data_IF_324194869079
#
_entry.id   IF_324194869079
#
_cell.length_a   1.000
_cell.length_b   1.000
_cell.length_c   1.000
_cell.angle_alpha   90.00
_cell.angle_beta   90.00
_cell.angle_gamma   90.00
#
_symmetry.space_group_name_H-M   'P 1'
#
loop_
_entity.id
_entity.type
_entity.pdbx_description
1 polymer ?
#
# COMPACT_ATOMS: atom_id res chain seq x y z
N UNK A 1 11.39 -7.78 -4.10
CA UNK A 1 10.51 -7.29 -2.82
C UNK A 1 9.44 -7.46 -2.31
N UNK A 2 8.06 -7.69 -2.56
CA UNK A 2 6.71 -8.02 -2.63
C UNK A 2 6.43 -9.31 -2.16
N UNK A 3 7.20 -10.27 -3.19
CA UNK A 3 7.22 -12.20 -2.95
C UNK A 3 8.39 -12.34 -1.76
N UNK A 4 9.13 -11.41 -1.39
CA UNK A 4 10.44 -11.97 -0.33
C UNK A 4 9.03 -11.90 1.32
N UNK A 5 8.15 -10.58 1.10
CA UNK A 5 7.32 -10.59 2.12
C UNK A 5 5.98 -10.64 2.15
N UNK A 6 5.43 -11.95 1.10
CA UNK A 6 4.60 -12.27 0.92
C UNK A 6 3.01 -11.14 0.91
N UNK A 7 3.59 -10.37 0.17
CA UNK A 7 2.81 -9.14 -0.21
C UNK A 7 2.09 -9.66 -1.54
N UNK A 8 0.99 -9.20 -1.98
CA UNK A 8 0.10 -9.29 -2.93
C UNK A 8 -0.01 -7.64 -4.06
N UNK A 9 0.45 -8.06 -5.28
CA UNK A 9 0.28 -7.03 -5.97
C UNK A 9 -1.30 -6.82 -6.62
N UNK A 10 -1.73 -5.71 -6.01
CA UNK A 10 -3.09 -5.53 -6.30
C UNK A 10 -3.74 -5.13 -7.69
N UNK A 11 -2.53 -4.67 -8.50
CA UNK A 11 -3.27 -4.24 -9.63
C UNK A 11 -3.07 -5.78 -10.74
N UNK A 12 -2.35 -6.63 -10.34
CA UNK A 12 -2.28 -7.89 -11.29
C UNK A 12 -3.60 -8.90 -10.72
N UNK A 13 -4.47 -8.57 -9.22
CA UNK A 13 -4.97 -8.92 -8.97
C UNK A 13 -6.55 -9.29 -9.51
N UNK A 14 -6.59 -8.19 -10.11
CA UNK A 14 -8.45 -7.80 -11.10
C UNK A 14 -7.59 -7.59 -12.33
N UNK A 15 -8.96 -8.50 -13.46
CA UNK A 15 -7.96 -7.85 -14.55
C UNK A 15 -8.76 -6.61 -15.44
N UNK A 16 -8.13 -5.53 -15.88
CA UNK A 16 -8.54 -4.40 -16.80
C UNK A 16 -8.30 -4.32 -17.71
N UNK A 17 -8.78 -3.90 -18.42
CA UNK A 17 -8.57 -3.07 -19.52
C UNK A 17 -7.49 -2.18 -19.75
N UNK A 18 -6.55 -2.57 -20.96
CA UNK A 18 -5.09 -2.01 -21.05
C UNK A 18 -5.11 -0.36 -20.94
N UNK A 19 -6.10 0.11 -21.59
CA UNK A 19 -6.02 1.57 -21.38
C UNK A 19 -6.38 2.20 -20.16
N UNK A 20 -6.94 1.40 -18.90
CA UNK A 20 -7.14 1.62 -17.57
C UNK A 20 -6.21 0.94 -16.84
N UNK A 21 -4.79 0.72 -17.23
CA UNK A 21 -4.23 -0.26 -16.50
C UNK A 21 -3.07 0.65 -16.20
N UNK A 22 -2.26 1.72 -17.15
CA UNK A 22 -1.40 2.89 -16.83
C UNK A 22 -1.79 4.02 -15.90
N UNK A 23 -0.41 3.74 -14.97
CA UNK A 23 -0.33 4.98 -14.11
C UNK A 23 0.45 6.61 -14.58
N UNK A 24 1.29 5.83 -15.12
CA UNK A 24 2.13 7.50 -15.46
C UNK A 24 2.12 7.72 -17.01
N UNK A 25 2.09 9.15 -17.40
CA UNK A 25 2.72 9.04 -18.44
C UNK A 25 4.03 9.63 -18.91
N UNK A 26 4.53 9.84 -19.92
CA UNK A 26 6.04 10.19 -20.23
C UNK A 26 5.60 11.76 -20.80
N UNK A 27 6.26 12.54 -20.61
CA UNK A 27 6.22 14.30 -20.33
C UNK A 27 5.95 14.38 -22.27
N UNK A 28 6.22 13.73 -23.09
CA UNK A 28 6.08 13.98 -24.62
C UNK A 28 4.83 13.08 -24.93
N UNK A 29 4.03 12.50 -23.68
CA UNK A 29 2.62 11.43 -24.20
C UNK A 29 2.76 10.65 -25.03
N UNK A 30 4.09 9.91 -25.53
CA UNK A 30 4.82 9.02 -26.15
C UNK A 30 4.48 7.37 -25.44
N UNK A 31 5.10 7.54 -24.16
CA UNK A 31 4.83 6.32 -23.44
C UNK A 31 3.92 6.04 -22.53
N UNK A 32 3.52 5.27 -22.13
CA UNK A 32 2.38 5.26 -20.99
C UNK A 32 2.92 3.39 -20.16
N UNK A 33 3.00 3.81 -18.90
CA UNK A 33 3.43 2.77 -18.08
C UNK A 33 2.70 2.22 -16.63
N UNK A 34 2.61 1.18 -16.01
CA UNK A 34 1.92 1.10 -14.84
C UNK A 34 3.21 0.91 -13.53
N UNK A 35 3.21 2.39 -13.16
CA UNK A 35 4.35 2.25 -12.19
C UNK A 35 3.84 2.48 -10.50
N UNK A 36 2.97 2.68 -10.26
CA UNK A 36 1.89 3.14 -8.90
C UNK A 36 1.56 1.47 -8.95
N UNK A 37 1.49 1.00 -7.78
CA UNK A 37 1.30 -0.33 -7.47
C UNK A 37 0.43 0.07 -5.57
N UNK A 38 -0.52 -1.03 -5.60
CA UNK A 38 -1.16 -1.56 -4.33
C UNK A 38 -0.60 -2.70 -3.92
N UNK A 39 0.15 -2.45 -2.64
CA UNK A 39 0.56 -4.37 -2.07
C UNK A 39 -0.47 -3.87 -0.92
N UNK A 40 -0.42 -5.60 -0.87
CA UNK A 40 -1.43 -5.89 0.48
C UNK A 40 -0.57 -7.42 0.73
N UNK A 41 -0.67 -7.62 2.31
CA UNK A 41 -0.59 -8.48 2.79
C UNK A 41 -1.90 -9.51 2.97
N UNK A 42 -3.00 -9.26 2.79
CA UNK A 42 -4.19 -9.89 2.90
C UNK A 42 -4.98 -9.61 1.49
N UNK A 43 -4.92 -10.80 0.41
CA UNK A 43 -6.04 -11.10 -0.81
C UNK A 43 -7.32 -10.68 -0.66
N UNK A 44 -8.11 -11.42 0.60
CA UNK A 44 -9.44 -11.08 1.52
C UNK A 44 -10.01 -9.93 1.40
N UNK A 45 -9.24 -8.83 1.52
CA UNK A 45 -9.95 -7.62 2.49
C UNK A 45 -9.41 -6.89 0.84
N UNK A 46 -9.00 -7.65 -0.23
CA UNK A 46 -9.00 -6.51 -1.84
C UNK A 46 -9.90 -6.70 -2.51
N UNK A 47 -10.48 -5.77 -3.07
CA UNK A 47 -11.94 -6.23 -4.13
C UNK A 47 -11.94 -5.57 -4.96
N UNK A 48 -10.93 -4.77 -5.11
CA UNK A 48 -10.68 -4.03 -7.03
C UNK A 48 -9.57 -3.50 -6.67
N UNK A 49 -8.85 -3.20 -7.91
CA UNK A 49 -7.70 -2.26 -8.01
C UNK A 49 -8.11 -1.79 -9.31
N UNK A 50 -8.34 -0.21 -9.30
CA UNK A 50 -8.64 0.56 -10.61
C UNK A 50 -7.59 2.29 -10.36
N UNK A 51 -7.62 2.18 -11.71
CA UNK A 51 -7.12 3.92 -12.26
C UNK A 51 -8.61 4.46 -12.27
N UNK A 52 -8.63 5.65 -11.70
CA UNK A 52 -9.80 6.22 -11.03
C UNK A 52 -10.37 7.14 -12.66
N UNK A 53 -11.29 7.11 -13.54
CA UNK A 53 -11.43 7.65 -15.27
C UNK A 53 -12.73 8.34 -15.18
N UNK A 54 -13.34 9.01 -15.20
CA UNK A 54 -12.13 10.61 -15.66
C UNK A 54 -12.15 11.16 -14.80
N UNK A 55 -10.99 11.35 -14.25
CA UNK A 55 -10.56 12.46 -12.95
C UNK A 55 -8.93 12.85 -13.80
N UNK A 56 -8.94 14.11 -13.83
CA UNK A 56 -7.81 14.73 -14.25
C UNK A 56 -7.04 15.43 -12.78
N UNK A 57 -6.08 14.94 -12.81
CA UNK A 57 -4.79 15.52 -11.42
C UNK A 57 -4.52 16.78 -11.98
N UNK A 58 -4.20 17.08 -13.47
CA UNK A 58 -3.59 17.72 -13.51
C UNK A 58 -1.34 17.59 -13.77
N UNK A 59 -1.51 16.23 -13.29
CA UNK A 59 -0.13 15.67 -13.21
C UNK A 59 -0.49 14.69 -14.54
N UNK A 60 0.78 14.38 -14.85
CA UNK A 60 1.35 12.86 -15.60
C UNK A 60 1.10 11.51 -15.07
N UNK A 61 0.96 12.09 -13.57
CA UNK A 61 0.30 10.48 -12.90
C UNK A 61 -1.34 10.63 -12.58
N UNK A 62 -1.75 9.28 -13.16
CA UNK A 62 -3.56 8.98 -13.04
C UNK A 62 -3.32 8.48 -11.39
N UNK A 63 -4.49 9.11 -10.85
CA UNK A 63 -5.10 8.29 -9.28
C UNK A 63 -5.53 6.67 -9.27
N UNK A 64 -4.73 5.97 -8.65
CA UNK A 64 -5.28 4.71 -8.52
C UNK A 64 -5.75 4.41 -7.31
N UNK A 65 -7.00 3.66 -7.04
CA UNK A 65 -7.70 3.55 -6.03
C UNK A 65 -8.00 1.90 -5.83
N UNK A 66 -7.78 1.62 -4.67
CA UNK A 66 -8.18 0.16 -4.53
C UNK A 66 -9.06 0.53 -3.70
N UNK A 67 -10.33 -0.65 -3.77
CA UNK A 67 -11.67 -1.01 -2.72
C UNK A 67 -11.40 -2.19 -1.54
N UNK A 68 -11.21 -1.35 -0.58
CA UNK A 68 -10.51 -2.55 0.33
C UNK A 68 -11.63 -2.59 0.95
N UNK A 69 -12.57 -3.89 1.67
CA UNK A 69 -14.05 -4.36 2.70
C UNK A 69 -12.85 -5.15 3.65
N UNK A 70 -13.01 -4.59 5.04
CA UNK A 70 -12.89 -5.12 6.49
C UNK A 70 -14.11 -5.84 6.79
N UNK A 71 -13.58 -6.66 7.29
CA UNK A 71 -13.76 -7.65 7.89
C UNK A 71 -13.93 -7.24 9.25
N UNK A 72 -14.45 -6.23 10.21
CA UNK A 72 -14.47 -5.95 11.67
C UNK A 72 -13.96 -6.94 12.35
N UNK A 73 -14.83 -8.57 12.90
CA UNK A 73 -15.07 -8.93 13.66
C UNK A 73 -13.41 -9.91 13.72
N UNK A 74 -13.39 -10.29 12.15
CA UNK A 74 -12.56 -11.22 11.54
C UNK A 74 -10.98 -10.74 12.18
N UNK A 75 -11.15 -9.00 11.39
CA UNK A 75 -9.69 -8.89 11.91
C UNK A 75 -9.17 -8.13 12.65
N UNK A 76 -10.57 -7.85 13.76
CA UNK A 76 -10.09 -7.65 14.97
C UNK A 76 -9.31 -8.86 15.80
N UNK A 77 -10.16 -10.03 15.94
CA UNK A 77 -9.77 -10.99 16.45
C UNK A 77 -8.06 -11.83 16.16
N UNK A 78 -8.08 -11.75 14.58
CA UNK A 78 -6.73 -11.76 14.53
C UNK A 78 -5.63 -10.67 14.70
N UNK A 79 -5.92 -9.45 15.23
CA UNK A 79 -5.24 -8.59 15.98
C UNK A 79 -5.02 -9.10 17.12
N UNK A 80 -5.88 -9.35 18.11
CA UNK A 80 -6.03 -9.95 19.02
C UNK A 80 -4.87 -10.98 19.32
N UNK A 81 -5.19 -12.30 18.52
CA UNK A 81 -4.15 -13.15 18.65
C UNK A 81 -2.55 -12.98 18.22
N UNK A 82 -2.72 -12.09 17.12
CA UNK A 82 -1.09 -11.41 16.90
C UNK A 82 -0.39 -10.70 17.90
N UNK A 83 -1.30 -10.26 18.93
CA UNK A 83 -0.84 -9.61 20.26
C UNK A 83 -0.72 -10.16 21.84
N UNK A 84 -1.81 -11.75 21.21
CA UNK A 84 -1.50 -11.90 22.28
C UNK A 84 0.04 -12.64 22.98
N UNK A 85 0.51 -12.47 23.83
CA UNK A 85 1.65 -12.85 24.42
C UNK A 85 2.84 -11.72 23.89
N UNK A 86 2.83 -10.96 23.23
CA UNK A 86 3.48 -9.82 23.01
C UNK A 86 3.70 -9.03 23.88
N UNK A 87 4.60 -8.76 24.39
CA UNK A 87 4.58 -7.28 25.95
C UNK A 87 4.26 -5.98 24.95
N UNK A 88 3.42 -5.41 25.96
CA UNK A 88 3.09 -3.89 25.15
C UNK A 88 4.78 -3.17 25.16
N UNK A 89 5.00 -2.97 24.04
CA UNK A 89 6.46 -1.88 23.89
C UNK A 89 5.45 -0.78 24.71
N UNK A 90 6.31 -0.78 26.04
CA UNK A 90 6.20 0.62 26.55
C UNK A 90 6.78 1.55 26.24
N UNK A 91 6.25 2.69 25.61
CA UNK A 91 7.32 3.62 24.96
C UNK A 91 8.44 4.38 26.13
N UNK A 92 9.53 4.46 26.08
CA UNK A 92 10.15 5.29 26.49
C UNK A 92 10.95 6.57 26.25
N UNK A 93 10.12 7.98 26.77
CA UNK A 93 10.84 8.96 26.16
C UNK A 93 12.19 8.79 25.79
N UNK A 94 12.69 9.04 26.97
CA UNK A 94 13.99 8.88 27.22
C UNK A 94 15.26 8.12 26.55
N UNK A 95 14.69 7.58 26.52
CA UNK A 95 15.62 6.45 25.65
C UNK A 95 15.17 6.66 23.83
N UNK A 96 14.04 7.00 23.58
CA UNK A 96 13.93 7.44 22.56
C UNK A 96 14.81 8.95 22.12
N UNK A 97 14.89 9.60 23.12
CA UNK A 97 15.74 11.00 22.77
C UNK A 97 17.26 10.59 22.85
N UNK A 98 17.57 9.83 23.36
CA UNK A 98 19.47 9.05 23.51
C UNK A 98 19.56 8.66 21.83
N UNK A 99 18.30 8.08 21.31
CA UNK A 99 18.28 6.71 20.09
C UNK A 99 18.45 8.19 19.10
N UNK A 100 17.33 8.93 19.15
CA UNK A 100 17.47 10.12 18.15
C UNK A 100 19.15 11.26 18.66
N UNK A 101 19.07 11.26 19.30
CA UNK A 101 20.66 11.81 19.84
C UNK A 101 21.91 11.43 19.26
N UNK A 102 21.97 10.05 19.03
CA UNK A 102 23.17 8.82 18.85
C UNK A 102 22.78 8.84 17.15
N UNK A 103 22.17 8.92 16.36
CA UNK A 103 21.93 8.66 14.99
C UNK A 103 22.64 10.26 14.43
N UNK A 104 24.04 9.84 13.91
CA UNK A 104 24.16 11.17 12.72
C UNK A 104 23.57 11.09 12.07
N UNK A 105 22.79 11.99 11.47
CA UNK A 105 22.04 11.85 10.58
C UNK A 105 22.87 13.00 9.37
N UNK A 106 24.27 12.11 8.71
CA UNK A 106 25.03 12.17 7.91
C UNK A 106 25.01 11.54 6.43
#
# INVERSE_FOLDING_TARGET
MAEARQLYIGNSLFRKRERKRWTWISPNSKHRSETDYILVDKRRILHDVSVVTPFNTGSDHRLVRARVVIDEKREKMALYLASKGKRVRVYNEAKLQEAIMQEDWC
#
